data_IF_154175426172
#
_entry.id   IF_154175426172
#
_cell.length_a   1.000
_cell.length_b   1.000
_cell.length_c   1.000
_cell.angle_alpha   90.00
_cell.angle_beta   90.00
_cell.angle_gamma   90.00
#
_symmetry.space_group_name_H-M   'P 1'
#
loop_
_entity.id
_entity.type
_entity.pdbx_description
1 polymer ?
#
# COMPACT_ATOMS: atom_id res chain seq x y z
N UNK A 1 18.90 8.80 -1.42
CA UNK A 1 16.85 9.08 -0.83
C UNK A 1 16.02 9.85 -1.73
N UNK A 2 15.60 9.21 -2.53
CA UNK A 2 14.69 10.22 -4.05
C UNK A 2 13.56 11.00 -2.88
N UNK A 3 13.01 12.40 -3.29
CA UNK A 3 11.86 13.29 -2.49
C UNK A 3 10.71 11.92 -2.45
N UNK A 4 9.69 11.80 -1.10
CA UNK A 4 8.48 11.36 -0.82
C UNK A 4 7.82 12.16 -1.51
N UNK A 5 6.71 11.56 -2.65
CA UNK A 5 5.72 12.25 -3.15
C UNK A 5 4.32 11.94 -2.91
N UNK A 6 3.28 12.75 -2.13
CA UNK A 6 2.20 12.16 -2.17
C UNK A 6 1.10 13.24 -2.66
N UNK A 7 0.25 12.37 -3.81
CA UNK A 7 -0.59 13.75 -4.45
C UNK A 7 -2.13 13.32 -4.07
N UNK A 8 -2.99 14.17 -4.09
CA UNK A 8 -4.32 13.70 -3.39
C UNK A 8 -5.18 14.63 -4.37
N UNK A 9 -6.26 14.17 -4.53
CA UNK A 9 -6.95 15.07 -5.66
C UNK A 9 -8.40 14.03 -5.85
N UNK A 10 -9.33 14.79 -6.76
CA UNK A 10 -9.86 14.29 -7.88
C UNK A 10 -9.53 14.76 -8.59
N UNK A 11 -9.21 13.29 -9.88
CA UNK A 11 -8.41 13.80 -10.87
C UNK A 11 -9.66 13.47 -12.19
N UNK A 12 -10.89 13.17 -11.81
CA UNK A 12 -11.94 13.29 -12.96
C UNK A 12 -11.44 12.38 -13.88
N UNK A 13 -10.71 10.99 -13.63
CA UNK A 13 -10.28 10.07 -14.49
C UNK A 13 -10.91 8.48 -13.49
N UNK A 14 -12.18 8.09 -14.63
CA UNK A 14 -12.54 6.59 -14.36
C UNK A 14 -11.13 5.54 -14.01
N UNK A 15 -10.94 5.25 -12.56
CA UNK A 15 -9.86 4.57 -11.89
C UNK A 15 -10.48 2.84 -11.95
N UNK A 16 -11.81 2.53 -12.46
CA UNK A 16 -12.40 1.36 -11.88
C UNK A 16 -12.33 0.32 -12.99
N UNK A 17 -12.28 0.86 -14.17
CA UNK A 17 -12.09 0.14 -15.56
C UNK A 17 -11.05 0.81 -16.03
N UNK A 18 -10.66 -0.11 -16.87
CA UNK A 18 -9.09 0.04 -17.89
C UNK A 18 -9.70 1.09 -19.05
N UNK A 19 -9.72 2.22 -19.11
CA UNK A 19 -9.53 2.76 -20.43
C UNK A 19 -8.76 3.41 -20.72
N UNK A 20 -8.77 3.87 -21.98
CA UNK A 20 -7.15 4.30 -22.78
C UNK A 20 -6.71 5.49 -21.80
N UNK A 21 -7.48 6.76 -21.27
CA UNK A 21 -7.23 7.91 -20.53
C UNK A 21 -6.44 7.09 -19.37
N UNK A 22 -7.85 5.57 -18.78
CA UNK A 22 -6.65 5.40 -17.63
C UNK A 22 -5.20 4.43 -17.45
N UNK A 23 -5.09 4.02 -18.81
CA UNK A 23 -3.77 3.51 -19.11
C UNK A 23 -3.00 4.52 -19.38
N UNK A 24 -3.32 5.80 -20.19
CA UNK A 24 -1.98 6.66 -20.46
C UNK A 24 -1.81 7.56 -19.18
N UNK A 25 -2.95 7.95 -18.22
CA UNK A 25 -2.61 8.22 -16.90
C UNK A 25 -1.58 7.34 -16.01
N UNK A 26 -1.88 5.65 -15.36
CA UNK A 26 -1.16 5.03 -14.98
C UNK A 26 -0.18 4.77 -15.67
N UNK A 27 0.41 5.15 -17.09
CA UNK A 27 1.92 4.92 -17.54
C UNK A 27 2.49 6.23 -17.56
N UNK A 28 1.89 7.62 -17.18
CA UNK A 28 2.57 8.88 -17.16
C UNK A 28 2.85 8.42 -15.40
N UNK A 29 2.38 8.22 -14.90
CA UNK A 29 2.71 7.90 -13.07
C UNK A 29 3.74 7.58 -12.78
N UNK A 30 3.68 6.05 -13.64
CA UNK A 30 5.02 5.35 -13.80
C UNK A 30 6.12 5.70 -14.49
N UNK A 31 6.05 6.19 -14.90
CA UNK A 31 7.44 7.02 -15.66
C UNK A 31 8.27 7.95 -15.03
N UNK A 32 7.18 8.87 -13.70
CA UNK A 32 7.45 8.96 -12.30
C UNK A 32 8.50 8.43 -11.29
N UNK A 33 7.83 7.08 -10.95
CA UNK A 33 8.35 6.27 -10.35
C UNK A 33 6.94 6.06 -8.97
N UNK A 34 5.21 7.04 -9.50
CA UNK A 34 4.49 6.91 -8.72
C UNK A 34 3.31 5.93 -9.07
N UNK A 35 2.44 5.31 -7.95
CA UNK A 35 1.53 4.36 -8.33
C UNK A 35 0.26 4.71 -7.46
N UNK A 36 -0.79 4.58 -8.16
CA UNK A 36 -1.91 4.51 -7.48
C UNK A 36 -2.59 3.91 -6.37
N UNK A 37 -2.89 4.40 -5.09
CA UNK A 37 -3.28 3.88 -4.29
C UNK A 37 -4.14 3.15 -3.63
N UNK A 38 -5.41 3.82 -4.40
CA UNK A 38 -7.13 3.31 -4.75
C UNK A 38 -7.73 2.92 -5.04
N UNK A 39 -8.59 1.58 -5.78
CA UNK A 39 -9.29 1.98 -6.74
C UNK A 39 -10.87 1.54 -6.51
N UNK A 40 -10.89 1.89 -5.33
CA UNK A 40 -12.51 1.51 -4.77
C UNK A 40 -13.17 3.01 -5.01
N UNK A 41 -14.74 2.68 -5.24
CA UNK A 41 -15.56 3.90 -5.65
C UNK A 41 -15.63 4.97 -4.31
N UNK A 42 -15.44 6.14 -5.19
CA UNK A 42 -15.57 7.24 -3.76
C UNK A 42 -16.50 8.03 -4.45
N UNK A 43 -16.80 8.20 -5.59
CA UNK A 43 -18.55 8.69 -5.71
C UNK A 43 -19.35 8.06 -6.64
N UNK A 44 -20.70 7.01 -5.87
CA UNK A 44 -21.60 6.21 -6.61
C UNK A 44 -20.51 4.88 -6.79
N UNK A 45 -20.73 4.69 -8.25
CA UNK A 45 -19.95 3.80 -8.59
C UNK A 45 -18.61 4.27 -9.05
N UNK A 46 -18.44 5.69 -9.40
CA UNK A 46 -17.30 6.05 -9.68
C UNK A 46 -15.92 5.59 -8.92
N UNK A 47 -14.48 5.87 -9.78
CA UNK A 47 -13.40 5.94 -8.28
C UNK A 47 -12.55 7.32 -8.83
N UNK A 48 -13.37 8.49 -9.03
CA UNK A 48 -12.47 9.70 -9.27
C UNK A 48 -11.23 10.24 -8.37
N UNK A 49 -11.47 9.51 -6.88
CA UNK A 49 -10.60 10.33 -6.14
C UNK A 49 -9.56 9.38 -5.84
N UNK A 50 -8.40 9.81 -5.86
CA UNK A 50 -7.53 8.91 -5.49
C UNK A 50 -6.29 9.79 -4.98
N UNK A 51 -5.34 9.13 -4.03
CA UNK A 51 -4.02 9.37 -3.42
C UNK A 51 -3.03 8.23 -4.70
N UNK A 52 -1.91 9.27 -5.09
CA UNK A 52 -0.87 9.31 -5.75
C UNK A 52 0.60 8.96 -4.96
N UNK A 53 1.21 8.31 -5.05
CA UNK A 53 2.16 8.04 -4.06
C UNK A 53 3.65 7.02 -4.19
N UNK A 54 4.87 7.11 -4.23
CA UNK A 54 6.09 6.58 -4.35
C UNK A 54 6.63 5.85 -2.81
N UNK A 55 5.51 6.18 -1.93
CA UNK A 55 5.96 5.42 -0.89
C UNK A 55 5.71 3.89 -1.04
N UNK A 56 6.31 3.15 0.24
CA UNK A 56 6.44 1.39 0.44
C UNK A 56 4.90 1.72 0.85
N UNK A 57 4.26 0.38 0.13
CA UNK A 57 3.16 -0.23 0.60
C UNK A 57 3.41 -1.06 2.26
N UNK A 58 4.54 -1.00 2.54
CA UNK A 58 4.48 -1.06 4.06
C UNK A 58 4.57 -0.15 4.51
N UNK A 59 4.90 1.11 4.22
CA UNK A 59 5.25 2.33 5.17
C UNK A 59 3.43 3.03 4.87
N UNK A 60 2.16 3.10 4.70
CA UNK A 60 1.24 3.73 4.33
C UNK A 60 -0.16 2.57 4.14
N UNK A 61 -1.25 3.05 4.59
CA UNK A 61 -2.30 2.35 4.47
C UNK A 61 -3.58 3.22 4.26
N UNK A 62 -4.02 2.55 2.85
CA UNK A 62 -4.83 3.86 2.59
C UNK A 62 -6.54 3.31 2.75
N UNK A 63 -7.37 3.93 3.32
CA UNK A 63 -8.93 3.74 2.93
C UNK A 63 -9.84 4.49 2.72
N UNK A 64 -10.94 4.06 1.91
CA UNK A 64 -12.22 4.79 1.55
C UNK A 64 -13.18 5.01 2.83
N UNK A 65 -13.55 6.04 3.10
CA UNK A 65 -14.33 5.89 4.08
C UNK A 65 -15.38 6.56 3.97
N UNK A 66 -16.89 6.34 4.53
CA UNK A 66 -18.30 7.10 4.16
C UNK A 66 -18.31 8.43 4.81
N UNK A 67 -18.12 9.22 3.90
CA UNK A 67 -18.49 11.15 4.45
C UNK A 67 -19.86 11.27 4.54
N UNK A 68 -20.43 11.36 5.74
CA UNK A 68 -21.92 11.78 5.92
C UNK A 68 -22.21 12.85 5.23
N UNK A 69 -21.39 13.62 4.74
CA UNK A 69 -21.82 14.83 4.45
C UNK A 69 -21.55 15.31 3.54
N UNK A 70 -21.05 14.68 2.05
CA UNK A 70 -20.50 15.10 0.94
C UNK A 70 -20.88 13.92 -0.34
N UNK A 71 -21.04 14.20 -1.38
CA UNK A 71 -22.03 12.82 -2.27
C UNK A 71 -20.33 11.96 -2.63
N UNK A 72 -18.96 12.66 -2.31
CA UNK A 72 -18.16 11.61 -2.47
C UNK A 72 -17.63 11.03 -0.95
N UNK A 73 -17.27 9.81 -1.12
CA UNK A 73 -16.48 9.25 0.11
C UNK A 73 -14.79 9.53 0.47
N UNK A 74 -14.79 9.90 1.15
CA UNK A 74 -13.70 10.71 1.89
C UNK A 74 -12.28 9.26 1.67
N UNK A 75 -11.14 9.41 0.57
CA UNK A 75 -9.77 8.89 0.75
C UNK A 75 -8.93 8.99 1.52
N UNK A 76 -8.39 8.10 2.52
CA UNK A 76 -7.60 8.69 3.74
C UNK A 76 -6.26 7.71 3.55
N UNK A 77 -5.17 8.72 3.88
CA UNK A 77 -4.16 8.12 3.81
C UNK A 77 -3.21 7.99 5.52
N UNK A 78 -3.06 6.66 6.01
CA UNK A 78 -1.81 7.09 7.42
C UNK A 78 -0.49 5.91 6.60
N UNK A 79 0.16 7.35 7.16
CA UNK A 79 1.67 6.74 6.71
C UNK A 79 2.80 6.59 7.94
N UNK A 80 3.50 5.66 8.34
CA UNK A 80 4.41 5.23 9.06
C UNK A 80 5.74 6.24 9.32
N UNK A 81 5.70 7.08 9.81
CA UNK A 81 7.11 7.35 9.66
C UNK A 81 7.48 6.98 11.05
N UNK A 82 8.97 6.42 10.73
CA UNK A 82 9.95 6.56 11.47
C UNK A 82 10.77 7.66 11.82
N UNK A 83 10.36 8.73 12.38
CA UNK A 83 11.16 9.97 12.77
C UNK A 83 12.52 9.11 13.89
N UNK A 84 13.13 9.15 13.13
CA UNK A 84 14.25 9.11 14.09
C UNK A 84 14.87 10.24 14.11
N UNK A 85 14.62 10.20 15.91
CA UNK A 85 14.81 11.44 16.62
C UNK A 85 16.60 11.26 16.55
N UNK A 86 17.14 12.12 15.80
CA UNK A 86 18.58 12.04 16.06
C UNK A 86 18.93 12.82 17.24
N UNK A 87 18.84 11.79 18.78
CA UNK A 87 19.23 11.76 19.86
C UNK A 87 18.75 10.94 20.61
N UNK A 88 19.03 9.80 20.52
CA UNK A 88 19.57 8.98 21.35
C UNK A 88 20.33 7.89 21.64
N UNK A 89 21.39 7.47 22.20
CA UNK A 89 21.93 6.06 22.44
C UNK A 89 21.19 5.68 23.69
N UNK A 90 20.12 4.69 23.76
CA UNK A 90 19.57 4.19 24.80
C UNK A 90 18.90 3.11 24.39
N UNK A 91 18.89 1.75 24.86
CA UNK A 91 18.98 0.57 25.35
C UNK A 91 16.70 -0.10 25.12
N UNK A 92 16.40 -0.84 24.62
CA UNK A 92 15.21 -1.54 25.09
C UNK A 92 14.33 -1.39 23.97
N UNK A 93 13.12 -2.30 23.49
CA UNK A 93 13.42 -3.79 23.59
C UNK A 93 11.37 -4.00 24.23
N UNK A 94 11.34 -4.38 23.10
CA UNK A 94 9.29 -4.71 23.08
C UNK A 94 8.80 -5.64 21.64
N UNK A 95 8.91 -7.12 22.07
CA UNK A 95 8.50 -8.34 21.20
C UNK A 95 7.05 -7.94 21.43
N UNK A 96 6.27 -7.44 20.32
CA UNK A 96 4.87 -7.71 19.73
C UNK A 96 4.75 -8.97 19.41
N UNK A 97 3.62 -9.57 19.97
CA UNK A 97 3.63 -11.11 19.30
C UNK A 97 1.97 -11.04 18.48
N UNK A 98 2.38 -11.12 16.94
CA UNK A 98 1.14 -11.44 16.30
C UNK A 98 0.79 -12.64 15.59
N UNK A 99 0.11 -13.39 16.18
CA UNK A 99 -0.18 -15.19 15.88
C UNK A 99 -1.67 -15.01 14.55
N UNK A 100 -1.41 -15.22 13.15
CA UNK A 100 -2.49 -14.88 12.12
C UNK A 100 -2.24 -16.53 11.73
N UNK A 101 -3.00 -17.44 11.17
CA UNK A 101 -3.20 -18.55 10.45
C UNK A 101 -3.91 -18.33 9.01
N UNK A 102 -3.10 -17.75 7.79
CA UNK A 102 -3.39 -18.22 6.82
C UNK A 102 -3.25 -19.55 6.24
N UNK A 103 -4.39 -20.18 4.99
CA UNK A 103 -3.94 -21.29 4.24
C UNK A 103 -3.38 -20.85 2.99
N UNK A 104 -2.55 -21.63 2.70
CA UNK A 104 -1.92 -21.59 1.54
C UNK A 104 -2.77 -22.14 0.42
N UNK A 105 -2.14 -21.31 -0.89
CA UNK A 105 -2.62 -21.32 -1.82
C UNK A 105 -1.78 -21.94 -3.11
N UNK A 106 -2.37 -22.59 -4.40
CA UNK A 106 -0.87 -23.59 -4.85
C UNK A 106 -0.37 -22.25 -6.07
N UNK A 107 -0.49 -21.26 -6.35
CA UNK A 107 0.17 -20.51 -7.15
C UNK A 107 1.11 -19.42 -6.48
N UNK A 108 0.87 -19.49 -5.41
CA UNK A 108 2.05 -18.19 -4.41
C UNK A 108 3.48 -18.56 -4.83
N UNK A 109 4.08 -17.31 -5.08
CA UNK A 109 5.82 -17.74 -4.92
C UNK A 109 6.40 -16.84 -3.59
N UNK A 110 7.24 -17.62 -2.84
CA UNK A 110 7.90 -16.97 -1.80
C UNK A 110 9.00 -15.61 -1.99
N UNK A 111 9.47 -14.61 -1.74
CA UNK A 111 9.98 -13.70 -1.93
C UNK A 111 10.48 -12.88 -0.96
N UNK A 112 12.00 -13.04 -0.52
CA UNK A 112 13.05 -12.28 0.53
C UNK A 112 12.41 -11.21 0.05
N UNK A 113 12.71 -10.26 2.09
CA UNK A 113 12.99 -9.00 1.98
C UNK A 113 14.03 -8.49 2.71
N UNK A 114 14.08 -7.78 2.06
CA UNK A 114 16.11 -7.04 2.60
C UNK A 114 15.38 -7.14 4.14
N UNK A 115 15.64 -7.29 4.97
CA UNK A 115 15.87 -6.62 6.70
C UNK A 115 17.13 -5.89 6.64
N UNK A 116 17.15 -4.78 7.51
CA UNK A 116 18.01 -3.86 7.66
C UNK A 116 18.92 -4.64 9.35
N UNK A 117 18.29 -5.65 9.76
CA UNK A 117 18.08 -6.67 10.76
C UNK A 117 18.46 -7.99 11.21
N UNK A 118 19.52 -8.64 9.87
CA UNK A 118 19.14 -10.14 9.57
C UNK A 118 18.21 -10.81 9.71
N UNK A 119 17.24 -10.53 10.21
CA UNK A 119 15.58 -11.29 10.48
C UNK A 119 14.96 -11.27 8.80
N UNK A 120 15.21 -12.98 8.42
CA UNK A 120 14.86 -13.35 7.31
C UNK A 120 13.30 -13.20 7.19
N UNK A 121 12.41 -12.36 6.51
CA UNK A 121 11.04 -12.18 6.43
C UNK A 121 11.01 -11.96 4.61
N UNK A 122 9.67 -13.30 4.49
CA UNK A 122 9.51 -13.69 3.39
C UNK A 122 7.62 -13.65 2.76
N UNK A 123 7.26 -13.10 1.77
CA UNK A 123 5.78 -12.94 1.33
C UNK A 123 6.02 -13.58 -0.23
N UNK A 124 4.30 -13.97 0.17
CA UNK A 124 3.83 -14.91 -1.10
C UNK A 124 3.45 -13.30 -1.46
N UNK A 125 3.73 -13.52 -2.61
CA UNK A 125 2.58 -12.90 -4.21
C UNK A 125 2.29 -13.49 -5.08
N UNK A 126 1.36 -13.17 -5.41
CA UNK A 126 0.77 -13.26 -6.73
C UNK A 126 1.11 -12.84 -8.05
N UNK A 127 2.16 -13.68 -9.12
CA UNK A 127 2.17 -13.16 -10.10
C UNK A 127 2.04 -12.16 -11.24
N UNK A 128 0.56 -12.15 -11.63
CA UNK A 128 -0.21 -11.27 -12.11
C UNK A 128 -1.05 -10.41 -11.67
N UNK A 129 -1.35 -10.33 -10.77
CA UNK A 129 -1.89 -8.46 -10.00
C UNK A 129 -0.64 -7.73 -9.16
N UNK A 130 -0.57 -6.48 -9.84
CA UNK A 130 0.03 -5.98 -8.80
C UNK A 130 -0.64 -5.11 -8.06
N UNK A 131 -1.93 -5.99 -6.82
CA UNK A 131 -2.12 -5.56 -5.60
C UNK A 131 -2.71 -6.62 -5.18
N UNK A 132 -2.59 -6.08 -3.64
CA UNK A 132 -2.42 -7.00 -2.42
C UNK A 132 -3.40 -7.42 -2.19
N UNK A 133 -4.32 -8.29 -2.54
CA UNK A 133 -5.39 -9.08 -2.49
C UNK A 133 -4.86 -9.76 -1.11
N UNK A 134 -4.10 -9.90 0.41
CA UNK A 134 -4.38 -10.20 1.56
C UNK A 134 -3.64 -8.97 2.12
N UNK A 135 -4.12 -8.23 2.83
CA UNK A 135 -3.60 -7.47 4.09
C UNK A 135 -3.32 -8.87 5.41
N UNK A 136 -3.31 -9.68 5.26
CA UNK A 136 -3.34 -11.03 6.34
C UNK A 136 -1.46 -11.29 6.21
N UNK A 137 -0.38 -10.73 6.38
CA UNK A 137 1.13 -10.69 6.38
C UNK A 137 0.64 -12.50 6.72
N UNK A 138 1.16 -13.58 6.57
CA UNK A 138 1.60 -15.06 7.05
C UNK A 138 3.10 -14.93 7.04
N UNK A 139 3.38 -15.05 8.98
CA UNK A 139 4.52 -15.43 9.22
C UNK A 139 4.53 -16.61 9.44
N UNK A 140 4.89 -17.49 8.89
CA UNK A 140 5.48 -18.82 8.94
C UNK A 140 7.18 -18.77 10.15
N UNK A 141 6.87 -19.24 11.00
CA UNK A 141 8.40 -19.05 11.43
C UNK A 141 8.80 -20.97 11.24
N UNK A 142 10.12 -21.02 10.78
CA UNK A 142 10.50 -22.15 10.35
C UNK A 142 11.71 -22.63 11.62
N UNK A 143 11.15 -23.69 12.18
CA UNK A 143 12.02 -23.58 13.52
C UNK A 143 13.71 -24.33 13.07
#
# INVERSE_FOLDING_TARGET
KGTKIILLGDFNIHLEFRSKEETIFTNLLRSFGLFIGNRLPTRGLACLDTIITNLDTWDHKISVVNSLVADHLAVTIQVSTEVISGRDRGIAGGLGLWRGTCKQHPDWRLYPRPTKGGSRRFLWREPYLGADLCTTACRREVF
#
